data_IF_027377397679
#
_entry.id   IF_027377397679
#
_cell.length_a   1.000
_cell.length_b   1.000
_cell.length_c   1.000
_cell.angle_alpha   90.00
_cell.angle_beta   90.00
_cell.angle_gamma   90.00
#
_symmetry.space_group_name_H-M   'P 1'
#
loop_
_entity.id
_entity.type
_entity.pdbx_description
1 polymer ?
#
# COMPACT_ATOMS: atom_id res chain seq x y z
N UNK A 1 1.39 -1.80 -5.25
CA UNK A 1 0.39 -2.03 -6.12
C UNK A 1 -0.29 -0.55 -7.05
N UNK A 2 0.64 0.50 -7.14
CA UNK A 2 0.61 1.17 -8.62
C UNK A 2 2.09 1.98 -9.02
N UNK A 3 1.48 2.55 -10.12
CA UNK A 3 3.13 3.85 -10.58
C UNK A 3 3.60 4.13 -9.62
N UNK A 4 3.08 4.03 -8.27
CA UNK A 4 4.22 5.48 -7.15
C UNK A 4 5.37 4.08 -6.96
N UNK A 5 4.24 2.85 -6.42
CA UNK A 5 5.23 1.93 -5.66
C UNK A 5 6.06 1.33 -6.73
N UNK A 6 5.66 1.12 -8.06
CA UNK A 6 6.67 0.46 -8.72
C UNK A 6 7.84 1.20 -9.20
N UNK A 7 8.18 2.78 -9.03
CA UNK A 7 8.83 3.56 -9.53
C UNK A 7 9.94 3.56 -8.16
N UNK A 8 9.41 3.12 -7.02
CA UNK A 8 10.11 3.06 -5.86
C UNK A 8 10.71 2.15 -5.83
N UNK A 9 9.47 0.65 -5.75
CA UNK A 9 10.75 -0.70 -5.94
C UNK A 9 11.88 -0.80 -7.70
N UNK A 10 12.07 0.15 -8.31
CA UNK A 10 12.77 0.21 -9.39
C UNK A 10 14.15 0.82 -8.33
N UNK A 11 13.79 1.66 -8.26
CA UNK A 11 14.65 3.19 -7.44
C UNK A 11 15.73 1.44 -6.11
N UNK A 12 15.07 1.76 -5.61
CA UNK A 12 15.47 0.89 -4.47
C UNK A 12 16.22 -1.21 -4.96
N UNK A 13 15.45 -1.29 -5.97
CA UNK A 13 16.08 -2.44 -6.94
C UNK A 13 17.28 -2.39 -6.94
N UNK A 14 17.85 -0.85 -7.76
CA UNK A 14 19.04 -0.31 -8.20
C UNK A 14 20.07 -0.02 -7.46
N UNK A 15 19.58 0.66 -6.65
CA UNK A 15 20.58 0.63 -5.13
C UNK A 15 20.65 -0.66 -4.15
N UNK A 16 20.18 -1.29 -4.30
CA UNK A 16 20.87 -3.11 -3.63
C UNK A 16 21.48 -2.90 -4.30
N UNK A 17 23.09 -3.24 -3.63
CA UNK A 17 24.00 -4.16 -3.80
C UNK A 17 25.28 -5.57 -3.17
N UNK A 18 23.76 -6.04 -2.33
CA UNK A 18 23.87 -7.04 -1.28
C UNK A 18 22.89 -8.56 -1.53
N UNK A 19 21.84 -8.22 -2.28
CA UNK A 19 20.99 -9.19 -2.77
C UNK A 19 20.59 -8.45 -3.90
N UNK A 20 19.92 -9.95 -4.81
CA UNK A 20 18.94 -9.35 -5.79
C UNK A 20 17.89 -8.89 -5.54
N UNK A 21 17.00 -8.54 -6.40
CA UNK A 21 15.41 -7.97 -6.38
C UNK A 21 14.03 -8.64 -7.09
N UNK A 22 13.71 -9.19 -7.03
CA UNK A 22 12.35 -9.45 -7.85
C UNK A 22 11.29 -8.35 -7.76
N UNK A 23 10.95 -7.99 -8.79
CA UNK A 23 9.72 -7.61 -8.97
C UNK A 23 8.51 -7.73 -9.70
N UNK A 24 7.61 -8.06 -8.87
CA UNK A 24 6.37 -8.99 -9.23
C UNK A 24 5.25 -7.96 -9.51
N UNK A 25 4.52 -8.02 -11.11
CA UNK A 25 3.66 -7.01 -11.73
C UNK A 25 2.65 -7.76 -11.90
N UNK A 26 1.57 -6.52 -11.85
CA UNK A 26 0.58 -7.10 -12.40
C UNK A 26 -0.15 -7.16 -14.26
N UNK A 27 -0.81 -7.89 -14.44
CA UNK A 27 -0.62 -7.47 -16.01
C UNK A 27 -1.86 -6.70 -16.47
N UNK A 28 -3.20 -6.30 -15.83
CA UNK A 28 -4.19 -5.40 -15.54
C UNK A 28 -3.75 -4.16 -14.96
N UNK A 29 -4.02 -2.84 -15.48
CA UNK A 29 -4.19 -1.50 -14.68
C UNK A 29 -4.26 -1.34 -13.56
N UNK A 30 -4.00 -0.98 -13.02
CA UNK A 30 -4.28 -0.78 -11.23
C UNK A 30 -4.38 0.53 -11.08
N UNK A 31 -5.73 1.25 -10.16
CA UNK A 31 -5.84 2.76 -9.78
C UNK A 31 -5.24 2.92 -8.49
N UNK A 32 -4.29 4.00 -9.20
CA UNK A 32 -3.10 5.07 -8.28
C UNK A 32 -4.31 5.46 -6.89
N UNK A 33 -3.37 5.05 -5.76
CA UNK A 33 -3.71 5.57 -4.50
C UNK A 33 -3.09 6.79 -4.12
N UNK A 34 -4.12 7.72 -3.67
CA UNK A 34 -3.43 8.53 -3.37
C UNK A 34 -2.73 8.79 -1.90
N UNK A 35 -1.73 9.63 -1.33
CA UNK A 35 -0.88 9.47 -0.83
C UNK A 35 -0.36 10.98 0.02
N UNK A 36 0.25 11.20 0.80
CA UNK A 36 0.80 12.14 1.34
C UNK A 36 2.40 12.24 0.93
N UNK A 37 3.06 13.16 1.03
CA UNK A 37 4.48 12.81 0.97
C UNK A 37 5.24 11.95 1.98
N UNK A 38 4.83 12.40 3.32
CA UNK A 38 5.66 10.78 4.20
C UNK A 38 5.07 9.66 3.70
N UNK A 39 3.59 9.34 3.60
CA UNK A 39 3.58 7.94 2.85
C UNK A 39 4.03 7.52 1.74
N UNK A 40 4.72 8.76 0.59
CA UNK A 40 5.48 8.15 -0.34
C UNK A 40 6.36 7.85 0.02
N UNK A 41 7.22 8.43 1.40
CA UNK A 41 8.70 8.44 1.53
C UNK A 41 8.82 7.02 2.44
N UNK A 42 7.57 6.41 2.90
CA UNK A 42 7.20 5.77 3.99
C UNK A 42 6.92 3.97 2.78
N UNK A 43 6.91 4.20 1.35
CA UNK A 43 6.93 3.19 0.16
C UNK A 43 8.23 2.34 0.62
N UNK A 44 9.09 2.84 0.83
CA UNK A 44 10.80 2.34 1.01
C UNK A 44 10.72 1.87 2.12
N UNK A 45 10.64 1.41 2.78
CA UNK A 45 9.78 0.46 4.37
C UNK A 45 9.38 -0.82 4.44
N UNK A 46 9.25 -1.03 2.79
CA UNK A 46 8.46 -2.10 2.44
C UNK A 46 6.75 -2.64 3.08
N UNK A 47 6.39 -2.01 3.74
CA UNK A 47 5.11 -1.53 4.48
C UNK A 47 4.87 -0.51 5.23
N UNK A 48 3.60 0.23 4.50
CA UNK A 48 3.71 1.57 5.87
C UNK A 48 1.74 1.41 5.54
N UNK A 49 1.13 2.55 6.31
CA UNK A 49 -0.11 2.50 6.78
C UNK A 49 -0.76 3.56 5.61
N UNK A 50 -1.01 3.08 4.39
CA UNK A 50 -1.89 3.95 3.70
C UNK A 50 -3.24 4.73 3.46
N UNK A 51 -4.01 4.00 4.58
CA UNK A 51 -5.03 4.22 5.54
C UNK A 51 -5.59 4.00 6.61
N UNK A 52 -5.70 5.59 7.50
CA UNK A 52 -5.69 4.79 8.93
C UNK A 52 -7.36 5.15 9.42
N UNK A 53 -8.13 4.69 10.57
CA UNK A 53 -9.07 4.83 11.11
C UNK A 53 -8.64 6.08 12.24
N UNK A 54 -9.46 6.29 13.31
CA UNK A 54 -9.88 7.12 14.08
C UNK A 54 -9.28 6.38 15.31
N UNK A 55 -8.32 6.91 15.86
CA UNK A 55 -7.74 6.29 17.14
C UNK A 55 -7.27 5.14 16.62
N UNK A 56 -7.36 4.15 17.99
CA UNK A 56 -7.19 2.25 17.80
C UNK A 56 -8.29 1.94 16.86
N UNK A 57 -7.34 0.94 15.75
CA UNK A 57 -7.71 0.65 14.74
C UNK A 57 -8.50 -1.06 15.60
N UNK A 58 -10.19 -1.33 14.98
CA UNK A 58 -10.74 -2.29 15.53
C UNK A 58 -10.45 -4.00 14.50
N UNK A 59 -9.68 -3.32 12.91
CA UNK A 59 -9.31 -4.02 12.15
C UNK A 59 -8.29 -3.07 11.32
N UNK A 60 -7.18 -4.44 10.78
CA UNK A 60 -6.40 -3.57 10.38
C UNK A 60 -6.25 -4.82 9.12
N UNK A 61 -6.26 -4.11 7.60
CA UNK A 61 -6.37 -5.18 6.25
C UNK A 61 -4.82 -4.80 5.74
N UNK A 62 -4.40 -5.70 5.77
CA UNK A 62 -2.78 -5.83 5.01
C UNK A 62 -3.07 -6.11 3.61
N UNK A 63 -2.66 -5.58 2.63
CA UNK A 63 -2.92 -6.04 0.94
C UNK A 63 -1.40 -5.67 0.40
N UNK A 64 -1.47 -5.94 -1.15
CA UNK A 64 0.09 -6.09 -1.69
C UNK A 64 -0.64 -6.39 -3.09
N UNK A 65 0.32 -5.27 -4.14
CA UNK A 65 0.22 -5.52 -5.38
C UNK A 65 -1.33 -4.91 -5.81
N UNK A 66 -2.18 -5.80 -6.76
CA UNK A 66 -3.41 -5.02 -7.22
C UNK A 66 -4.66 -5.69 -5.97
N UNK A 67 -4.10 -6.25 -4.85
CA UNK A 67 -5.30 -6.39 -3.81
C UNK A 67 -5.39 -5.51 -2.78
N UNK A 68 -4.84 -4.34 -3.01
CA UNK A 68 -4.72 -3.15 -1.70
C UNK A 68 -6.06 -2.22 -2.47
N UNK A 69 -6.34 -2.22 -3.49
CA UNK A 69 -7.52 -1.35 -4.44
C UNK A 69 -8.73 -2.07 -3.59
N UNK A 70 -8.87 -3.47 -3.67
CA UNK A 70 -9.93 -4.34 -2.95
C UNK A 70 -10.26 -3.52 -1.01
N UNK A 71 -8.83 -4.15 -1.00
CA UNK A 71 -8.41 -3.70 0.39
C UNK A 71 -9.57 -2.30 0.87
N UNK A 72 -8.90 -1.53 0.00
CA UNK A 72 -9.24 -0.21 0.44
C UNK A 72 -10.94 0.12 0.39
N UNK A 73 -11.67 -0.31 -0.85
CA UNK A 73 -12.72 -0.44 -1.08
C UNK A 73 -13.54 -1.15 0.21
N UNK A 74 -12.80 -2.31 1.09
CA UNK A 74 -13.46 -3.28 1.87
C UNK A 74 -13.61 -2.10 3.10
N UNK A 75 -12.61 -1.30 3.36
CA UNK A 75 -11.98 -0.45 5.08
C UNK A 75 -13.27 0.49 4.59
N UNK A 76 -13.76 1.37 3.06
CA UNK A 76 -14.67 2.33 3.24
C UNK A 76 -15.63 1.67 3.58
N UNK A 77 -16.24 0.42 2.98
CA UNK A 77 -17.81 -0.20 3.53
C UNK A 77 -17.48 -0.23 4.83
N UNK A 78 -16.54 -1.19 5.52
CA UNK A 78 -16.61 -1.80 7.24
C UNK A 78 -16.34 -0.14 7.77
N UNK A 79 -16.17 0.93 7.47
CA UNK A 79 -15.78 2.33 8.20
C UNK A 79 -17.46 3.03 7.63
N UNK A 80 -17.93 2.86 6.64
CA UNK A 80 -19.53 3.23 6.93
C UNK A 80 -20.58 2.28 7.61
N UNK A 81 -20.30 0.99 8.16
CA UNK A 81 -20.47 0.35 8.98
C UNK A 81 -20.14 0.35 10.07
N UNK A 82 -19.14 1.77 10.96
CA UNK A 82 -18.92 2.01 12.30
C UNK A 82 -17.59 1.36 12.80
N UNK A 83 -17.19 0.56 11.83
CA UNK A 83 -15.92 -0.12 12.41
C UNK A 83 -14.61 0.76 12.02
N UNK A 84 -13.25 0.68 12.81
CA UNK A 84 -12.29 1.54 12.76
C UNK A 84 -11.20 0.75 12.02
N UNK A 85 -11.08 0.84 10.47
CA UNK A 85 -10.18 -0.03 9.81
C UNK A 85 -9.44 0.68 9.25
N UNK A 86 -8.02 0.32 9.49
CA UNK A 86 -6.58 0.47 9.35
C UNK A 86 -6.11 -0.16 7.65
N UNK A 87 -5.58 0.68 6.83
CA UNK A 87 -5.26 -0.42 5.43
C UNK A 87 -3.86 -0.36 5.49
N UNK A 88 -2.83 -1.41 5.40
CA UNK A 88 -1.41 -1.26 5.45
C UNK A 88 -0.94 -2.07 3.63
N UNK A 89 -0.39 -1.34 2.55
CA UNK A 89 0.48 -1.68 1.87
C UNK A 89 1.75 -1.84 1.78
#
# INVERSE_FOLDING_TARGET
CDQVESAVAWKLAIERKDAPTALIFSRQNLAQQPRSAEQVADIAKGGYILKDSEGKPELILIATGSEVELAVKAAEQLTAEGKKVRVVS
#
